data_IF_344626671953
#
_entry.id   IF_344626671953
#
_cell.length_a   1.000
_cell.length_b   1.000
_cell.length_c   1.000
_cell.angle_alpha   90.00
_cell.angle_beta   90.00
_cell.angle_gamma   90.00
#
_symmetry.space_group_name_H-M   'P 1'
#
loop_
_entity.id
_entity.type
_entity.pdbx_description
1 polymer ?
#
# COMPACT_ATOMS: atom_id res chain seq x y z
N UNK A 1 11.60 37.40 45.60
CA UNK A 1 10.26 36.24 45.39
C UNK A 1 10.30 36.58 44.23
N UNK A 2 10.02 38.05 43.70
CA UNK A 2 9.42 38.20 41.96
C UNK A 2 10.50 37.28 40.76
N UNK A 3 11.58 36.80 41.38
CA UNK A 3 12.59 36.23 40.21
C UNK A 3 12.18 35.13 40.25
N UNK A 4 11.93 34.10 41.31
CA UNK A 4 11.28 32.89 41.43
C UNK A 4 10.24 32.38 40.75
N UNK A 5 9.04 33.30 40.44
CA UNK A 5 8.23 33.00 40.00
C UNK A 5 8.11 33.25 38.62
N UNK A 6 9.26 34.18 38.26
CA UNK A 6 9.69 34.37 36.66
C UNK A 6 9.91 33.13 36.07
N UNK A 7 11.11 32.35 36.89
CA UNK A 7 11.37 31.19 36.23
C UNK A 7 10.35 29.86 36.17
N UNK A 8 9.55 29.88 37.83
CA UNK A 8 8.32 29.33 38.07
C UNK A 8 7.34 28.86 37.05
N UNK A 9 7.18 30.00 36.71
CA UNK A 9 5.78 30.23 35.89
C UNK A 9 5.87 30.61 34.48
N UNK A 10 7.23 31.71 33.94
CA UNK A 10 7.58 31.89 32.34
C UNK A 10 8.56 31.12 31.86
N UNK A 11 9.58 30.73 32.76
CA UNK A 11 11.18 30.12 31.97
C UNK A 11 10.65 28.73 32.02
N UNK A 12 10.37 27.85 33.23
CA UNK A 12 10.23 26.27 33.39
C UNK A 12 9.23 25.68 32.09
N UNK A 13 7.71 26.51 32.17
CA UNK A 13 6.94 26.50 31.33
C UNK A 13 6.99 26.55 29.66
N UNK A 14 8.32 27.54 29.51
CA UNK A 14 8.37 27.35 27.79
C UNK A 14 9.84 26.76 28.22
N UNK A 15 10.44 25.95 28.49
CA UNK A 15 11.52 25.14 28.37
C UNK A 15 10.74 23.76 28.46
N UNK A 16 9.48 23.26 28.90
CA UNK A 16 8.90 22.23 28.66
C UNK A 16 7.98 22.13 28.12
N UNK A 17 7.24 23.42 27.39
CA UNK A 17 6.60 23.77 25.94
C UNK A 17 7.44 23.59 24.84
N UNK A 18 9.03 23.92 25.03
CA UNK A 18 10.08 23.28 24.06
C UNK A 18 10.55 21.78 23.88
N UNK A 19 11.25 21.58 24.69
CA UNK A 19 10.75 20.32 24.83
C UNK A 19 10.35 19.24 24.42
N UNK A 20 8.55 19.29 24.70
CA UNK A 20 7.73 18.56 24.21
C UNK A 20 7.65 18.57 22.58
N UNK A 21 8.10 19.33 22.25
CA UNK A 21 7.95 19.41 20.20
C UNK A 21 9.31 18.61 19.46
N UNK A 22 10.18 18.50 20.10
CA UNK A 22 11.25 17.99 19.44
C UNK A 22 10.96 16.27 19.86
N UNK A 23 10.48 15.70 20.43
CA UNK A 23 10.11 14.04 20.95
C UNK A 23 9.53 13.28 19.92
N UNK A 24 9.04 13.79 18.82
CA UNK A 24 8.45 13.04 17.60
C UNK A 24 8.85 13.70 16.37
N UNK A 25 9.79 14.61 16.70
CA UNK A 25 10.37 14.82 15.32
C UNK A 25 11.38 13.91 14.47
N UNK A 26 12.03 12.98 15.52
CA UNK A 26 13.14 12.13 14.82
C UNK A 26 12.72 11.13 14.10
N UNK A 27 11.47 10.41 14.33
CA UNK A 27 10.81 9.53 13.46
C UNK A 27 10.53 9.73 11.84
N UNK A 28 10.52 9.00 11.10
CA UNK A 28 10.36 8.37 9.74
C UNK A 28 8.76 8.10 9.25
N UNK A 29 8.86 8.81 8.53
CA UNK A 29 6.93 9.06 8.32
C UNK A 29 6.54 7.71 8.15
N UNK A 30 7.55 6.60 7.21
CA UNK A 30 7.21 5.24 7.67
C UNK A 30 7.43 4.59 8.70
N UNK A 31 8.21 4.59 9.82
CA UNK A 31 8.52 4.28 11.33
C UNK A 31 6.96 4.66 11.50
N UNK A 32 6.47 5.63 11.57
CA UNK A 32 5.13 6.17 12.09
C UNK A 32 4.09 5.47 11.71
N UNK A 33 4.16 5.12 10.18
CA UNK A 33 2.47 4.52 9.18
C UNK A 33 2.73 3.39 9.86
N UNK A 34 4.06 2.24 9.88
CA UNK A 34 3.71 0.97 10.32
C UNK A 34 4.00 0.54 11.78
N UNK A 35 4.20 1.40 12.63
CA UNK A 35 3.52 1.55 13.87
C UNK A 35 2.16 2.06 13.96
N UNK A 36 1.22 2.15 13.31
CA UNK A 36 0.06 2.40 12.94
C UNK A 36 -0.77 1.30 12.93
N UNK A 37 0.05 1.02 11.24
CA UNK A 37 -0.52 -0.72 10.51
C UNK A 37 -0.72 -1.91 11.47
N UNK A 38 0.58 -1.54 12.24
CA UNK A 38 1.97 -2.90 12.44
C UNK A 38 2.57 -2.80 13.67
N UNK A 39 1.89 -2.72 15.06
CA UNK A 39 3.12 -3.10 16.22
C UNK A 39 3.86 -3.99 16.31
N UNK A 40 4.29 -5.36 15.35
CA UNK A 40 5.12 -5.79 15.67
C UNK A 40 6.31 -5.39 15.19
N UNK A 41 6.11 -4.18 14.12
CA UNK A 41 6.97 -3.47 13.86
C UNK A 41 8.14 -2.35 14.59
N UNK A 42 7.14 -1.85 15.69
CA UNK A 42 7.43 -1.27 16.91
C UNK A 42 8.94 -2.47 17.71
N UNK A 43 8.67 -3.72 18.04
CA UNK A 43 9.84 -4.16 18.61
C UNK A 43 10.80 -4.59 18.00
N UNK A 44 11.17 -4.31 16.33
CA UNK A 44 12.31 -4.22 15.84
C UNK A 44 12.94 -2.80 15.72
N UNK A 45 12.19 -1.69 15.94
CA UNK A 45 12.88 -0.25 16.14
C UNK A 45 13.02 0.22 17.19
N UNK A 46 12.44 -0.36 18.10
CA UNK A 46 12.80 -0.31 19.29
C UNK A 46 14.26 -0.05 20.28
N UNK A 47 15.31 -1.17 19.40
CA UNK A 47 16.73 -1.05 19.22
C UNK A 47 17.42 0.01 18.81
N UNK A 48 16.74 0.90 17.98
CA UNK A 48 16.85 2.30 17.32
C UNK A 48 16.76 3.69 18.34
N UNK A 49 15.43 3.93 18.75
CA UNK A 49 15.34 4.83 19.95
C UNK A 49 13.57 4.80 20.05
N UNK A 50 13.16 6.01 21.29
CA UNK A 50 12.24 5.44 21.89
C UNK A 50 11.00 5.81 21.11
N UNK A 51 10.18 5.31 20.38
CA UNK A 51 8.84 5.35 19.99
C UNK A 51 8.39 5.27 21.27
N UNK A 52 7.54 6.51 22.00
CA UNK A 52 6.93 6.78 23.11
C UNK A 52 5.66 6.07 22.70
N UNK A 53 5.06 5.35 24.02
CA UNK A 53 4.25 4.30 23.42
C UNK A 53 2.76 4.54 23.39
N UNK A 54 2.56 5.78 22.27
CA UNK A 54 1.27 5.64 22.12
C UNK A 54 0.72 4.25 21.85
N UNK A 55 -0.69 4.28 22.15
CA UNK A 55 -1.72 3.10 21.81
C UNK A 55 -1.97 3.45 20.59
N UNK A 56 -2.38 2.67 19.61
CA UNK A 56 -2.01 2.60 18.10
C UNK A 56 -2.77 3.36 17.60
N UNK A 57 -4.63 3.57 18.11
CA UNK A 57 -4.98 4.38 17.34
C UNK A 57 -4.89 6.19 17.77
N UNK A 58 -4.53 6.40 18.77
CA UNK A 58 -3.13 7.65 18.94
C UNK A 58 -2.73 7.81 18.30
N UNK A 59 -1.49 7.09 17.91
CA UNK A 59 -0.72 6.82 17.07
C UNK A 59 -1.10 7.43 15.60
N UNK A 60 -2.22 6.58 15.18
CA UNK A 60 -2.57 7.09 13.69
C UNK A 60 -3.66 8.40 13.96
N UNK A 61 -4.35 8.60 14.97
CA UNK A 61 -4.73 9.66 15.21
C UNK A 61 -3.85 11.19 15.30
N UNK A 62 -2.50 10.83 15.75
CA UNK A 62 -1.08 12.01 15.27
C UNK A 62 -0.55 12.17 14.13
N UNK A 63 -0.69 10.80 13.22
CA UNK A 63 0.00 10.97 11.98
C UNK A 63 -1.00 11.51 11.06
N UNK A 64 -2.79 11.47 11.35
CA UNK A 64 -3.68 12.43 10.67
C UNK A 64 -3.45 13.59 10.95
N UNK A 65 -3.66 13.76 12.02
CA UNK A 65 -3.52 15.60 12.26
C UNK A 65 -2.07 16.50 12.23
N UNK A 66 -1.49 15.95 12.91
CA UNK A 66 -0.15 16.51 13.26
C UNK A 66 1.26 16.70 12.29
N UNK A 67 1.25 14.83 11.79
CA UNK A 67 2.67 15.00 10.63
C UNK A 67 1.80 14.84 9.30
N UNK A 68 0.68 14.48 8.93
CA UNK A 68 0.39 14.69 7.66
C UNK A 68 1.07 13.99 6.61
N UNK A 69 1.93 12.99 6.64
CA UNK A 69 2.75 12.41 5.48
C UNK A 69 2.42 11.95 4.73
N UNK A 70 3.33 12.76 3.27
CA UNK A 70 3.01 12.46 1.95
C UNK A 70 2.96 11.02 1.58
N UNK A 71 2.07 10.28 0.87
CA UNK A 71 1.49 9.32 0.61
C UNK A 71 2.41 8.72 -0.22
N UNK A 72 2.79 9.77 -1.38
CA UNK A 72 3.71 8.59 -2.63
C UNK A 72 5.06 9.25 -1.76
N UNK A 73 5.76 9.36 -1.11
CA UNK A 73 6.80 9.24 -0.68
C UNK A 73 7.60 7.48 -0.64
N UNK A 74 8.04 7.90 -1.31
CA UNK A 74 9.05 6.58 -1.90
C UNK A 74 10.34 6.25 -1.21
N UNK A 75 10.21 4.81 -0.77
CA UNK A 75 11.58 4.24 0.27
C UNK A 75 12.29 3.69 -0.58
N UNK A 76 13.33 4.10 -1.08
CA UNK A 76 14.37 3.46 -2.01
C UNK A 76 14.76 1.92 -1.94
N UNK A 77 14.70 2.17 -0.60
CA UNK A 77 15.42 0.68 0.03
C UNK A 77 13.95 -0.41 0.16
N UNK A 78 13.30 0.31 0.75
CA UNK A 78 12.03 -0.99 0.64
C UNK A 78 11.12 -1.10 -1.07
N UNK A 79 11.53 -0.23 -2.04
CA UNK A 79 10.81 0.11 -3.16
C UNK A 79 9.55 0.28 -2.80
N UNK A 80 8.93 0.95 -2.32
CA UNK A 80 7.12 1.29 -1.97
C UNK A 80 6.69 2.17 -1.49
N UNK A 81 5.57 3.42 -1.87
CA UNK A 81 5.43 4.98 -1.42
C UNK A 81 5.08 4.21 0.31
N UNK A 82 4.90 5.41 0.84
CA UNK A 82 4.16 5.03 2.34
C UNK A 82 2.55 4.14 2.11
N UNK A 83 2.05 5.11 0.95
CA UNK A 83 0.77 4.19 0.61
C UNK A 83 0.93 3.03 0.07
N UNK A 84 1.98 2.32 -0.24
CA UNK A 84 2.23 0.81 -0.67
C UNK A 84 2.35 0.07 0.95
N UNK A 85 3.05 0.57 1.70
CA UNK A 85 3.36 0.16 2.46
C UNK A 85 1.65 -0.27 3.48
N UNK A 86 0.71 0.81 3.32
CA UNK A 86 -0.55 1.08 3.79
C UNK A 86 -1.25 -0.48 2.89
N UNK A 87 -1.11 -0.44 1.98
CA UNK A 87 -1.88 -1.48 0.58
C UNK A 87 -0.91 -2.61 1.25
N UNK A 88 -0.01 -2.97 1.53
CA UNK A 88 0.36 -4.29 1.54
C UNK A 88 0.41 -5.32 3.02
N UNK A 89 -0.73 -4.86 3.44
CA UNK A 89 -1.43 -5.28 4.82
C UNK A 89 -2.70 -5.53 4.90
N UNK A 90 -3.38 -4.98 3.87
CA UNK A 90 -5.21 -5.49 3.10
C UNK A 90 -5.26 -7.42 3.25
N UNK A 91 -6.34 -7.67 3.65
CA UNK A 91 -6.34 -8.92 3.74
C UNK A 91 -6.05 -9.65 4.44
N UNK A 92 -4.80 -9.07 5.24
CA UNK A 92 -4.75 -9.34 7.07
C UNK A 92 -5.58 -9.54 8.10
N UNK A 93 -5.52 -9.70 8.99
CA UNK A 93 -6.39 -9.57 10.38
C UNK A 93 -6.01 -7.86 10.87
N UNK A 94 -4.37 -7.01 10.29
CA UNK A 94 -4.31 -5.90 10.40
C UNK A 94 -4.75 -4.76 9.69
N UNK A 95 -6.04 -5.47 8.65
CA UNK A 95 -6.54 -4.24 7.75
C UNK A 95 -7.15 -3.44 8.02
N UNK A 96 -7.72 -3.53 9.55
CA UNK A 96 -8.16 -2.29 9.76
C UNK A 96 -8.11 -0.92 10.07
N UNK A 97 -6.68 -0.83 10.80
CA UNK A 97 -6.01 0.42 11.14
C UNK A 97 -5.97 0.61 9.31
N UNK A 98 -4.91 0.20 8.49
CA UNK A 98 -5.22 0.02 6.99
C UNK A 98 -6.41 0.81 6.32
N UNK A 99 -7.64 0.71 6.70
CA UNK A 99 -8.48 0.95 5.96
C UNK A 99 -8.90 2.59 6.62
N UNK A 100 -8.61 3.20 7.77
CA UNK A 100 -8.25 4.41 8.06
C UNK A 100 -7.85 5.18 7.41
N UNK A 101 -6.18 4.87 7.37
CA UNK A 101 -4.92 5.37 6.70
C UNK A 101 -4.96 5.24 5.03
N UNK A 102 -6.42 4.65 4.62
CA UNK A 102 -6.67 4.62 3.43
C UNK A 102 -6.99 5.29 2.62
N UNK A 103 -8.42 5.61 3.20
CA UNK A 103 -9.09 7.18 2.40
C UNK A 103 -8.35 7.84 3.29
N UNK A 104 -7.46 8.44 4.21
CA UNK A 104 -7.07 9.50 4.48
C UNK A 104 -6.08 9.76 3.48
N UNK A 105 -5.14 8.88 2.94
CA UNK A 105 -4.51 9.06 2.03
C UNK A 105 -5.02 9.30 0.50
N UNK A 106 -6.13 8.83 0.30
CA UNK A 106 -6.88 9.05 -0.90
C UNK A 106 -7.08 10.35 -0.96
N UNK A 107 -7.83 11.06 -0.08
CA UNK A 107 -7.95 12.88 0.02
C UNK A 107 -6.70 13.17 -0.12
N UNK A 108 -5.87 13.05 -0.35
CA UNK A 108 -4.13 13.50 -0.40
C UNK A 108 -3.38 13.15 -1.71
N UNK A 109 -4.15 13.39 -2.61
CA UNK A 109 -3.56 13.53 -4.13
C UNK A 109 -2.90 12.17 -4.32
N UNK A 110 -3.21 10.50 -4.22
CA UNK A 110 -2.62 9.43 -4.93
C UNK A 110 -2.07 9.81 -6.06
N UNK A 111 -0.73 9.64 -6.67
CA UNK A 111 -0.83 9.40 -7.87
C UNK A 111 -0.72 7.96 -8.20
N UNK A 112 -1.71 7.71 -8.66
CA UNK A 112 -2.25 6.36 -9.23
C UNK A 112 -1.67 5.63 -10.43
N UNK A 113 -0.78 6.73 -11.03
CA UNK A 113 -0.45 6.09 -12.35
C UNK A 113 0.95 5.16 -11.72
N UNK A 114 1.60 6.17 -10.57
CA UNK A 114 3.20 6.04 -10.03
C UNK A 114 3.26 4.67 -9.97
N UNK A 115 4.02 3.41 -9.33
CA UNK A 115 4.30 2.43 -8.80
C UNK A 115 4.33 2.61 -7.45
N UNK A 116 3.40 1.97 -6.80
CA UNK A 116 3.19 2.47 -5.13
C UNK A 116 4.05 1.03 -4.38
N UNK A 117 4.98 -0.12 -4.80
CA UNK A 117 5.26 -0.92 -5.27
C UNK A 117 5.88 -1.68 -5.57
N UNK A 118 7.20 -1.81 -6.20
CA UNK A 118 7.85 -2.17 -6.90
C UNK A 118 7.72 -1.35 -8.26
N UNK A 119 7.33 -2.24 -9.50
CA UNK A 119 6.69 -1.63 -10.23
C UNK A 119 5.32 -1.65 -10.62
N UNK A 120 4.67 -2.01 -9.46
CA UNK A 120 3.00 -1.90 -9.54
C UNK A 120 2.44 -0.47 -9.30
N UNK A 121 1.76 -0.33 -9.99
CA UNK A 121 0.54 0.92 -9.53
C UNK A 121 -0.07 0.38 -8.34
N UNK A 122 -1.12 1.61 -7.52
CA UNK A 122 -1.88 0.84 -6.30
C UNK A 122 -2.93 -0.16 -7.17
N UNK A 123 -3.60 0.26 -8.72
CA UNK A 123 -4.69 -0.58 -9.28
C UNK A 123 -4.07 -2.10 -9.49
N UNK A 124 -2.66 -2.22 -9.96
CA UNK A 124 -2.28 -3.41 -9.52
C UNK A 124 -1.93 -3.85 -8.76
N UNK A 125 -2.02 -3.59 -7.68
CA UNK A 125 -1.69 -4.08 -6.11
C UNK A 125 -2.80 -4.64 -5.87
N UNK A 126 -4.44 -4.02 -5.96
CA UNK A 126 -5.37 -4.48 -5.60
C UNK A 126 -5.71 -5.63 -6.44
N UNK A 127 -5.77 -5.38 -7.60
CA UNK A 127 -5.76 -6.47 -8.90
C UNK A 127 -4.72 -7.94 -8.41
N UNK A 128 -3.66 -7.50 -8.14
CA UNK A 128 -2.38 -8.73 -7.56
C UNK A 128 -2.79 -9.22 -6.40
N UNK A 129 -3.47 -8.61 -5.49
CA UNK A 129 -3.94 -8.95 -3.71
C UNK A 129 -5.23 -9.69 -4.24
N UNK A 130 -6.44 -9.56 -5.04
CA UNK A 130 -7.12 -9.73 -5.67
C UNK A 130 -8.53 -9.10 -4.78
N UNK A 131 -8.31 -8.10 -4.24
CA UNK A 131 -8.82 -7.15 -3.83
C UNK A 131 -10.29 -6.36 -4.58
N UNK A 132 -11.37 -6.53 -4.66
CA UNK A 132 -12.60 -6.28 -5.19
C UNK A 132 -12.66 -5.28 -4.46
N UNK A 133 -12.74 -4.66 -2.92
CA UNK A 133 -12.73 -3.87 -2.46
C UNK A 133 -12.42 -2.83 -2.47
N UNK A 134 -10.51 -2.98 -2.76
CA UNK A 134 -9.29 -1.64 -3.13
C UNK A 134 -9.72 -1.56 -4.48
N UNK A 135 -9.77 -2.41 -5.50
CA UNK A 135 -10.07 -2.23 -6.86
C UNK A 135 -11.31 -1.40 -7.44
N UNK A 136 -12.40 -1.54 -6.74
CA UNK A 136 -13.40 -0.40 -6.47
C UNK A 136 -13.02 0.83 -6.27
N UNK A 137 -12.62 0.77 -4.71
CA UNK A 137 -12.24 2.40 -4.31
C UNK A 137 -11.39 2.76 -5.11
N UNK A 138 -10.40 2.34 -5.53
CA UNK A 138 -9.33 3.09 -6.50
C UNK A 138 -9.95 3.53 -7.83
N UNK A 139 -10.63 2.64 -8.39
CA UNK A 139 -11.50 2.95 -9.83
C UNK A 139 -12.38 4.62 -9.07
N UNK A 140 -12.73 4.53 -8.63
CA UNK A 140 -13.89 5.39 -7.77
C UNK A 140 -13.16 6.88 -7.42
N UNK A 141 -11.84 6.35 -7.13
CA UNK A 141 -11.21 7.48 -6.39
C UNK A 141 -10.22 8.12 -7.95
N UNK A 142 -10.76 7.47 -9.05
CA UNK A 142 -9.79 7.96 -10.67
C UNK A 142 -8.56 7.62 -11.21
N UNK A 143 -8.15 5.97 -10.50
CA UNK A 143 -7.11 5.35 -10.82
C UNK A 143 -7.58 4.86 -11.67
N UNK A 144 -6.55 5.05 -13.32
CA UNK A 144 -6.49 4.16 -14.66
C UNK A 144 -6.53 2.83 -14.49
N UNK A 145 -7.57 1.98 -14.98
CA UNK A 145 -6.91 0.66 -15.23
C UNK A 145 -6.25 0.36 -16.70
N UNK A 146 -5.96 1.07 -17.45
CA UNK A 146 -5.25 1.07 -18.79
C UNK A 146 -3.76 1.51 -18.62
N UNK A 147 -3.54 2.46 -17.81
CA UNK A 147 -1.91 2.36 -16.71
C UNK A 147 -1.36 1.27 -17.11
N UNK A 148 -0.47 1.06 -18.17
CA UNK A 148 0.50 -0.14 -18.10
C UNK A 148 1.93 -0.25 -17.33
N UNK A 149 1.95 -1.24 -16.86
CA UNK A 149 3.19 -1.99 -16.03
C UNK A 149 4.36 -1.02 -16.77
N UNK A 150 5.71 -0.31 -16.04
CA UNK A 150 6.73 -0.49 -16.52
C UNK A 150 7.97 -0.91 -15.80
N UNK A 151 8.02 -1.91 -16.57
CA UNK A 151 9.04 -3.03 -16.20
C UNK A 151 9.67 -3.89 -17.41
N UNK A 152 10.63 -3.26 -18.16
CA UNK A 152 11.29 -3.55 -18.91
C UNK A 152 12.07 -5.16 -18.88
N UNK A 153 11.66 -6.14 -19.89
CA UNK A 153 12.54 -7.40 -19.72
C UNK A 153 11.67 -8.18 -18.53
N UNK A 154 10.22 -7.79 -18.18
CA UNK A 154 10.00 -8.76 -17.96
C UNK A 154 8.59 -9.03 -18.24
N UNK A 155 7.74 -10.74 -17.99
CA UNK A 155 6.35 -11.15 -18.32
C UNK A 155 5.58 -9.70 -18.03
N UNK A 156 5.46 -8.99 -17.50
CA UNK A 156 4.55 -8.40 -16.74
C UNK A 156 4.36 -7.02 -17.22
N UNK A 157 4.92 -6.73 -18.12
CA UNK A 157 5.86 -5.44 -18.61
C UNK A 157 4.56 -4.65 -19.98
N UNK A 158 4.10 -3.85 -19.91
CA UNK A 158 2.92 -3.43 -20.86
C UNK A 158 1.59 -3.61 -20.66
N UNK A 159 1.44 -4.84 -19.52
CA UNK A 159 0.20 -5.22 -18.94
C UNK A 159 -0.58 -3.79 -18.08
N UNK A 160 -2.14 -3.91 -18.70
CA UNK A 160 -2.79 -2.94 -17.80
C UNK A 160 -3.16 -3.89 -16.39
N UNK A 161 -4.33 -3.30 -15.76
CA UNK A 161 -5.04 -3.76 -15.09
C UNK A 161 -5.78 -5.31 -15.10
N UNK A 162 -6.49 -5.05 -16.28
CA UNK A 162 -7.12 -6.46 -16.80
C UNK A 162 -6.26 -7.39 -17.16
N UNK A 163 -5.28 -6.69 -18.00
CA UNK A 163 -4.08 -8.08 -18.55
C UNK A 163 -3.32 -8.84 -17.66
N UNK A 164 -3.26 -8.05 -16.70
CA UNK A 164 -2.69 -8.62 -15.38
C UNK A 164 -3.78 -9.54 -14.50
N UNK A 165 -4.65 -9.14 -14.09
CA UNK A 165 -5.65 -9.98 -13.94
C UNK A 165 -6.30 -11.34 -14.51
N UNK A 166 -6.17 -11.44 -15.96
CA UNK A 166 -5.81 -12.28 -16.76
C UNK A 166 -4.88 -13.42 -16.61
N UNK A 167 -3.56 -12.65 -16.78
CA UNK A 167 -2.45 -13.39 -16.73
C UNK A 167 -2.38 -13.83 -15.44
N UNK A 168 -2.66 -13.17 -14.26
CA UNK A 168 -2.94 -14.09 -12.63
C UNK A 168 -3.92 -15.32 -13.08
N UNK A 169 -5.14 -15.24 -13.64
CA UNK A 169 -6.10 -16.14 -13.89
C UNK A 169 -5.35 -17.69 -14.36
N UNK A 170 -4.30 -17.19 -15.34
CA UNK A 170 -3.72 -18.10 -16.57
C UNK A 170 -2.71 -18.61 -15.89
N UNK A 171 -1.87 -17.90 -14.95
CA UNK A 171 -0.47 -18.67 -13.97
C UNK A 171 -0.93 -19.47 -13.37
N UNK A 172 -2.03 -19.24 -12.29
CA UNK A 172 -1.85 -19.39 -10.74
C UNK A 172 -2.80 -21.01 -10.76
N UNK A 173 -2.91 -21.83 -11.91
CA UNK A 173 -3.34 -22.79 -12.03
C UNK A 173 -3.13 -24.61 -11.51
N UNK A 174 -1.71 -24.01 -11.40
CA UNK A 174 -1.09 -25.66 -11.31
C UNK A 174 -0.69 -26.32 -9.68
N UNK A 175 -0.89 -25.20 -8.40
CA UNK A 175 -0.17 -25.75 -7.00
C UNK A 175 -1.54 -25.14 -6.02
N UNK A 176 -2.55 -25.07 -6.43
CA UNK A 176 -3.84 -25.05 -5.81
C UNK A 176 -4.85 -26.10 -5.43
N UNK A 177 -5.32 -26.83 -4.09
CA UNK A 177 -6.04 -27.15 -4.11
C UNK A 177 -7.38 -26.70 -4.94
N UNK A 178 -8.26 -27.53 -5.38
CA UNK A 178 -9.25 -27.06 -6.17
C UNK A 178 -10.44 -26.30 -5.88
N UNK A 179 -10.64 -26.52 -4.72
CA UNK A 179 -11.33 -25.42 -4.32
C UNK A 179 -11.13 -24.12 -3.97
N UNK A 180 -10.02 -23.57 -3.48
CA UNK A 180 -8.74 -22.73 -3.46
C UNK A 180 -8.57 -21.89 -5.12
N UNK A 181 -8.31 -22.89 -6.15
CA UNK A 181 -8.62 -22.64 -7.39
C UNK A 181 -10.02 -21.97 -8.14
N UNK A 182 -10.91 -22.32 -7.30
CA UNK A 182 -12.18 -22.16 -7.83
C UNK A 182 -12.28 -20.91 -7.07
N UNK A 183 -12.15 -20.88 -5.44
CA UNK A 183 -12.56 -19.71 -5.35
C UNK A 183 -11.64 -18.18 -5.88
N UNK A 184 -10.65 -17.69 -6.20
CA UNK A 184 -9.39 -17.52 -6.91
C UNK A 184 -10.02 -17.20 -8.40
N UNK A 185 -10.16 -18.02 -9.21
CA UNK A 185 -11.13 -17.77 -10.04
C UNK A 185 -12.53 -17.07 -10.52
N UNK A 186 -12.74 -17.35 -9.18
CA UNK A 186 -14.06 -16.85 -8.58
C UNK A 186 -13.78 -15.35 -8.45
N UNK A 187 -12.95 -14.70 -7.80
CA UNK A 187 -12.55 -13.28 -7.47
C UNK A 187 -12.06 -12.88 -8.56
N UNK A 188 -11.14 -13.27 -9.55
CA UNK A 188 -10.27 -12.41 -10.78
C UNK A 188 -11.61 -12.17 -12.03
N UNK A 189 -13.00 -13.11 -11.84
CA UNK A 189 -13.99 -12.86 -12.81
C UNK A 189 -14.37 -11.68 -12.24
N UNK A 190 -15.16 -11.42 -10.77
CA UNK A 190 -15.73 -10.29 -10.38
C UNK A 190 -14.59 -9.18 -10.42
N UNK A 191 -13.02 -9.09 -10.33
CA UNK A 191 -12.47 -8.00 -10.58
C UNK A 191 -12.84 -7.88 -12.27
N UNK A 192 -12.72 -8.91 -13.15
CA UNK A 192 -12.82 -8.16 -14.50
C UNK A 192 -13.96 -7.68 -14.70
N UNK A 193 -15.23 -7.86 -14.12
CA UNK A 193 -16.18 -7.12 -14.43
C UNK A 193 -15.92 -5.94 -13.84
N UNK A 194 -15.50 -5.87 -12.48
CA UNK A 194 -15.80 -4.00 -12.32
C UNK A 194 -14.49 -3.55 -13.03
N UNK A 195 -13.35 -4.00 -13.74
CA UNK A 195 -12.83 -2.74 -14.41
C UNK A 195 -13.56 -2.69 -16.13
N UNK A 196 -14.36 -3.43 -16.36
CA UNK A 196 -15.18 -3.58 -17.56
C UNK A 196 -16.53 -2.37 -17.46
N UNK A 197 -16.69 -2.91 -15.86
CA UNK A 197 -17.94 -1.34 -15.80
C UNK A 197 -17.35 0.30 -15.55
N UNK A 198 -16.31 0.35 -15.93
CA UNK A 198 -15.32 1.92 -15.31
C UNK A 198 -16.26 2.64 -16.42
N UNK A 199 -16.84 3.93 -16.58
CA UNK A 199 -17.36 4.95 -17.57
C UNK A 199 -16.11 5.31 -17.94
N UNK A 200 -15.20 5.50 -17.85
CA UNK A 200 -14.01 5.83 -18.38
C UNK A 200 -13.46 4.72 -19.26
N UNK A 201 -13.56 3.45 -19.78
CA UNK A 201 -13.31 2.27 -20.42
C UNK A 201 -13.94 2.67 -21.26
N UNK A 202 -15.16 3.03 -21.37
CA UNK A 202 -16.29 2.76 -22.60
C UNK A 202 -16.43 4.08 -23.79
N UNK A 203 -14.92 4.65 -23.94
CA UNK A 203 -14.54 5.17 -24.83
C UNK A 203 -13.64 3.91 -25.69
N UNK A 204 -14.74 3.08 -26.78
CA UNK A 204 -14.65 2.32 -27.53
C UNK A 204 -13.74 2.32 -28.48
N UNK A 205 -12.79 2.48 -28.68
CA UNK A 205 -11.49 2.44 -29.39
C UNK A 205 -10.86 0.89 -29.79
N UNK A 206 -11.44 0.33 -30.49
CA UNK A 206 -10.83 -0.87 -31.20
C UNK A 206 -10.44 -1.82 -31.29
N UNK A 207 -11.65 -3.17 -30.06
CA UNK A 207 -10.54 -4.00 -29.83
C UNK A 207 -10.09 -5.06 -31.09
N UNK A 208 -9.66 -4.33 -31.88
CA UNK A 208 -8.73 -5.76 -32.93
C UNK A 208 -7.26 -5.49 -32.67
N UNK A 209 -7.71 -7.33 -32.42
CA UNK A 209 -6.37 -8.10 -32.55
C UNK A 209 -5.37 -7.94 -31.07
N UNK A 210 -5.62 -8.66 -30.35
CA UNK A 210 -4.18 -8.51 -29.26
C UNK A 210 -3.60 -10.02 -29.14
N UNK A 211 -2.19 -10.40 -28.78
CA UNK A 211 -2.16 -11.50 -29.05
C UNK A 211 -1.63 -12.69 -27.67
N UNK A 212 -2.45 -13.52 -28.55
CA UNK A 212 -2.65 -14.87 -27.03
C UNK A 212 -0.87 -14.88 -26.62
N UNK A 213 -0.60 -14.30 -25.76
CA UNK A 213 0.92 -14.76 -25.12
C UNK A 213 1.02 -16.12 -24.91
N UNK A 214 1.51 -17.11 -25.04
CA UNK A 214 1.76 -17.96 -24.67
C UNK A 214 3.11 -18.14 -23.75
N UNK A 215 2.91 -18.53 -21.85
CA UNK A 215 3.36 -18.37 -21.11
C UNK A 215 4.10 -19.34 -20.64
N UNK A 216 4.92 -20.20 -20.84
CA UNK A 216 5.85 -21.55 -20.72
C UNK A 216 6.11 -21.48 -18.52
N UNK A 217 5.40 -22.83 -18.33
CA UNK A 217 5.56 -23.35 -17.30
C UNK A 217 6.73 -23.20 -16.27
N UNK A 218 7.11 -21.70 -15.51
CA UNK A 218 7.75 -21.52 -14.47
C UNK A 218 7.52 -20.11 -13.50
N UNK A 219 6.08 -20.53 -13.03
CA UNK A 219 5.93 -19.11 -12.65
C UNK A 219 6.11 -18.70 -11.34
N UNK A 220 6.98 -19.09 -10.55
CA UNK A 220 8.02 -18.47 -9.29
C UNK A 220 8.85 -17.56 -9.33
N UNK A 221 10.07 -16.97 -10.27
CA UNK A 221 10.91 -16.61 -9.99
C UNK A 221 10.77 -14.79 -11.07
N UNK A 222 9.03 -15.28 -11.96
CA UNK A 222 9.26 -14.11 -13.09
C UNK A 222 9.11 -12.37 -12.37
N UNK A 223 8.46 -12.42 -11.38
CA UNK A 223 7.74 -11.66 -10.64
C UNK A 223 9.21 -10.90 -10.00
N UNK A 224 10.28 -11.21 -9.77
CA UNK A 224 11.55 -10.76 -9.49
C UNK A 224 11.72 -10.15 -8.00
N UNK A 225 10.77 -10.67 -7.20
CA UNK A 225 10.76 -10.67 -5.69
C UNK A 225 11.41 -11.40 -5.03
N UNK A 226 12.37 -10.65 -4.31
CA UNK A 226 13.76 -11.17 -3.11
C UNK A 226 12.71 -10.34 -1.96
N UNK A 227 12.08 -9.15 -2.26
CA UNK A 227 11.51 -8.43 -0.81
C UNK A 227 10.26 -8.87 -0.48
N UNK A 228 9.20 -9.64 -0.59
CA UNK A 228 8.23 -10.37 -0.28
C UNK A 228 8.16 -11.56 0.51
N UNK A 229 9.04 -12.24 -0.04
CA UNK A 229 9.21 -13.75 0.78
C UNK A 229 9.56 -13.07 2.44
N UNK A 230 9.65 -12.89 2.71
CA UNK A 230 9.98 -12.47 4.09
C UNK A 230 8.83 -12.42 5.39
N UNK A 231 7.18 -11.84 4.71
CA UNK A 231 6.40 -12.14 5.03
C UNK A 231 5.29 -12.68 5.08
N UNK A 232 5.25 -13.61 4.04
CA UNK A 232 3.54 -14.08 3.61
C UNK A 232 3.75 -15.40 3.26
N UNK A 233 4.55 -16.05 3.56
CA UNK A 233 4.77 -17.57 4.05
C UNK A 233 3.93 -18.23 5.34
N UNK A 234 3.35 -17.92 6.32
CA UNK A 234 2.91 -17.83 7.58
C UNK A 234 1.54 -16.96 7.91
N UNK A 235 0.68 -17.13 7.24
CA UNK A 235 -0.73 -16.61 7.88
C UNK A 235 -1.65 -18.31 7.06
#
# INVERSE_FOLDING_TARGET
MKRLLIWLFGVIPLLVLGVSIPFFSALSNQALVMACIDPVYRSRETKKGPLVPLPPRLMCAYLTSVRSPDPNRWDRQRQKTLFGFTLAVFGTPRSERARELLEYFIDRGIEWEKPASGVLTPLHLAVFYQSEILTRRFLEAGANPRAPIVAPGRPIHGLDAFDLARFLYNSGGDQLANHQKEERLASLRRLERLLCDDPSVNTRADVTVMPTVSISHRTHRMLGYSAFAETYLYA
#
